data_IF_428709144649
#
_entry.id   IF_428709144649
#
_cell.length_a   1.000
_cell.length_b   1.000
_cell.length_c   1.000
_cell.angle_alpha   90.00
_cell.angle_beta   90.00
_cell.angle_gamma   90.00
#
_symmetry.space_group_name_H-M   'P 1'
#
loop_
_entity.id
_entity.type
_entity.pdbx_description
1 polymer ?
#
# COMPACT_ATOMS: atom_id res chain seq x y z
N UNK A 1 -6.45 1.68 -17.77
CA UNK A 1 -6.50 2.44 -16.36
C UNK A 1 -6.14 1.87 -15.25
N UNK A 2 -5.08 1.81 -14.73
CA UNK A 2 -4.56 1.12 -13.29
C UNK A 2 -5.60 1.44 -12.17
N UNK A 3 -6.43 0.22 -11.31
CA UNK A 3 -7.35 0.51 -11.02
C UNK A 3 -6.44 1.62 -9.59
N UNK A 4 -6.49 2.48 -9.12
CA UNK A 4 -6.01 3.20 -7.90
C UNK A 4 -7.18 2.11 -7.41
N UNK A 5 -6.47 1.67 -6.01
CA UNK A 5 -7.05 0.77 -4.88
C UNK A 5 -7.06 1.87 -4.20
N UNK A 6 -8.24 1.82 -3.38
CA UNK A 6 -8.64 2.90 -2.95
C UNK A 6 -8.07 2.85 -1.30
N UNK A 7 -8.16 3.99 -0.59
CA UNK A 7 -7.08 4.12 0.22
C UNK A 7 -7.68 2.77 1.70
N UNK A 8 -8.89 2.41 1.73
CA UNK A 8 -9.68 1.14 2.43
C UNK A 8 -8.36 -0.59 2.16
N UNK A 9 -8.40 -0.40 0.96
CA UNK A 9 -7.63 -1.13 0.54
C UNK A 9 -6.20 -1.39 0.70
N UNK A 10 -5.68 -0.37 0.19
CA UNK A 10 -4.11 -0.18 0.67
C UNK A 10 -3.95 -0.58 2.18
N UNK A 11 -4.80 0.40 3.30
CA UNK A 11 -4.86 -0.07 4.66
C UNK A 11 -4.90 -1.41 4.83
N UNK A 12 -6.24 -2.23 4.21
CA UNK A 12 -6.13 -3.55 4.53
C UNK A 12 -5.09 -4.18 4.28
N UNK A 13 -4.47 -4.15 2.71
CA UNK A 13 -3.17 -4.63 2.60
C UNK A 13 -1.71 -4.57 3.74
N UNK A 14 -1.59 -3.50 3.91
CA UNK A 14 -0.47 -3.20 5.17
C UNK A 14 -0.81 -3.51 6.20
N UNK A 15 -1.96 -3.83 6.65
CA UNK A 15 -2.35 -4.23 7.97
C UNK A 15 -2.30 -5.75 7.86
N UNK A 16 -2.87 -6.53 6.74
CA UNK A 16 -2.71 -8.32 6.44
C UNK A 16 -0.51 -8.29 6.31
N UNK A 17 -0.42 -7.43 5.38
CA UNK A 17 1.10 -7.96 5.46
C UNK A 17 1.68 -7.41 6.52
N UNK A 18 1.69 -6.49 7.54
CA UNK A 18 2.51 -6.61 8.84
C UNK A 18 2.21 -7.53 9.30
N UNK A 19 4.06 -7.82 10.03
CA UNK A 19 4.42 -9.21 10.83
C UNK A 19 3.27 -9.59 12.02
N UNK A 20 2.53 -8.61 12.71
CA UNK A 20 1.48 -8.83 13.86
C UNK A 20 0.76 -9.35 12.92
N UNK A 21 -0.08 -9.34 12.11
CA UNK A 21 -1.08 -10.46 10.95
C UNK A 21 -0.59 -11.26 10.20
N UNK A 22 0.71 -11.29 9.76
CA UNK A 22 1.69 -12.25 8.98
C UNK A 22 1.12 -12.97 8.00
N UNK A 23 0.16 -12.18 7.53
CA UNK A 23 -0.36 -13.06 5.94
C UNK A 23 0.71 -13.04 4.78
N UNK A 24 0.88 -14.16 3.98
CA UNK A 24 1.44 -14.14 2.69
C UNK A 24 0.97 -13.21 1.85
N UNK A 25 1.74 -13.02 0.78
CA UNK A 25 0.91 -12.04 -0.13
C UNK A 25 0.02 -12.96 -1.26
N UNK A 26 0.49 -14.45 -1.55
CA UNK A 26 -0.82 -15.10 -1.87
C UNK A 26 -1.85 -15.36 -1.14
N UNK A 27 -2.71 -15.48 -0.14
CA UNK A 27 -3.33 -15.71 1.33
C UNK A 27 -4.02 -14.51 1.25
N UNK A 28 -3.25 -12.91 0.98
CA UNK A 28 -4.16 -11.72 0.66
C UNK A 28 -4.20 -11.43 -0.48
N UNK A 29 -3.84 -11.91 -1.68
CA UNK A 29 -4.19 -11.92 -2.96
C UNK A 29 -5.55 -13.04 -3.17
N UNK A 30 -5.80 -14.21 -2.53
CA UNK A 30 -7.17 -14.83 -2.78
C UNK A 30 -8.37 -14.13 -1.64
N UNK A 31 -7.47 -13.90 -0.41
CA UNK A 31 -8.80 -12.57 0.16
C UNK A 31 -9.14 -11.57 -0.79
N UNK A 32 -8.68 -10.68 -1.14
CA UNK A 32 -8.50 -9.41 -1.83
C UNK A 32 -9.20 -9.33 -3.34
N UNK A 33 -8.85 -10.68 -3.94
CA UNK A 33 -8.82 -10.40 -5.13
C UNK A 33 -7.99 -9.77 -5.99
N UNK A 34 -6.81 -9.23 -4.82
CA UNK A 34 -5.49 -7.88 -5.92
C UNK A 34 -4.64 -8.83 -6.13
N UNK A 35 -3.99 -8.44 -7.28
CA UNK A 35 -2.29 -9.15 -7.85
C UNK A 35 -1.65 -9.22 -7.04
N UNK A 36 -0.83 -10.45 -6.79
CA UNK A 36 0.14 -10.25 -6.15
C UNK A 36 1.15 -9.14 -6.03
N UNK A 37 1.66 -8.68 -7.59
CA UNK A 37 2.34 -7.33 -7.86
C UNK A 37 1.86 -5.70 -6.91
N UNK A 38 0.49 -5.92 -7.08
CA UNK A 38 0.09 -5.41 -6.30
C UNK A 38 -0.14 -4.69 -4.95
N UNK A 39 -0.39 -5.97 -4.31
CA UNK A 39 -0.34 -6.10 -3.15
C UNK A 39 1.58 -5.58 -2.46
N UNK A 40 2.78 -6.56 -2.88
CA UNK A 40 3.91 -5.98 -2.34
C UNK A 40 4.04 -4.47 -3.11
N UNK A 41 3.50 -4.23 -4.32
CA UNK A 41 3.99 -2.65 -4.38
C UNK A 41 3.46 -1.77 -3.50
N UNK A 42 1.97 -2.19 -3.00
CA UNK A 42 1.15 -1.30 -1.60
C UNK A 42 2.24 -1.35 -0.58
N UNK A 43 2.44 -2.61 -0.45
CA UNK A 43 3.52 -2.92 1.22
C UNK A 43 4.65 -2.41 1.02
N UNK A 44 5.03 -2.62 -0.06
CA UNK A 44 6.83 -1.63 -0.25
C UNK A 44 6.76 0.03 -0.59
N UNK A 45 5.61 0.63 -0.64
CA UNK A 45 5.62 2.10 -0.48
C UNK A 45 5.44 2.26 0.63
N UNK A 46 4.09 1.62 1.94
CA UNK A 46 3.89 1.64 3.35
C UNK A 46 5.03 1.85 3.60
N UNK A 47 6.73 0.99 3.47
CA UNK A 47 7.85 1.01 4.16
C UNK A 47 8.38 2.42 3.67
N UNK A 48 8.49 2.59 2.43
CA UNK A 48 8.59 4.05 1.84
C UNK A 48 8.32 5.23 2.39
N UNK A 49 7.20 5.31 2.87
CA UNK A 49 6.27 6.62 3.60
C UNK A 49 6.82 6.41 5.02
N UNK A 50 7.55 5.55 5.28
CA UNK A 50 7.86 5.82 7.20
C UNK A 50 7.07 4.19 7.59
N UNK A 51 6.30 3.49 7.45
CA UNK A 51 5.64 2.61 8.29
C UNK A 51 6.73 1.56 8.64
N UNK A 52 6.48 1.41 9.74
CA UNK A 52 7.57 0.59 11.15
C UNK A 52 6.24 -0.31 11.33
N UNK A 53 6.73 -1.74 10.44
CA UNK A 53 5.50 -3.19 10.86
C UNK A 53 6.35 -4.02 11.93
N UNK A 54 7.21 -3.63 12.56
CA UNK A 54 7.72 -4.03 13.79
C UNK A 54 7.63 -3.92 15.12
N UNK A 55 6.64 -2.71 14.93
CA UNK A 55 6.46 -1.94 16.13
C UNK A 55 5.34 -2.32 16.42
N UNK A 56 4.87 -2.41 17.69
CA UNK A 56 3.55 -2.69 18.45
C UNK A 56 3.06 -1.39 19.45
N UNK A 57 2.09 -0.69 19.31
CA UNK A 57 0.87 -0.96 18.21
C UNK A 57 1.34 -0.86 17.17
N UNK A 58 0.77 -1.53 16.00
CA UNK A 58 0.80 -1.35 14.37
C UNK A 58 -0.17 0.00 14.50
N UNK A 59 0.79 1.23 13.80
CA UNK A 59 0.45 2.27 13.05
C UNK A 59 0.35 2.96 12.07
N UNK A 60 -0.75 2.81 11.00
CA UNK A 60 -0.98 2.81 9.93
C UNK A 60 -1.30 4.11 9.59
N UNK A 61 -0.67 5.30 9.39
CA UNK A 61 -1.41 7.09 9.39
C UNK A 61 -1.50 7.00 7.69
N UNK A 62 -2.24 8.14 7.30
CA UNK A 62 -2.90 8.41 6.53
C UNK A 62 -1.47 8.65 5.06
N UNK A 63 -0.50 9.20 5.01
CA UNK A 63 0.45 9.05 4.45
C UNK A 63 1.18 7.76 3.65
N UNK A 64 1.21 6.90 4.69
CA UNK A 64 1.52 5.51 4.38
C UNK A 64 0.59 4.73 3.78
N UNK A 65 -0.41 5.18 2.95
CA UNK A 65 -1.69 4.58 2.34
C UNK A 65 -1.92 5.52 1.39
N UNK A 66 -1.21 6.81 1.05
CA UNK A 66 -1.85 7.66 0.04
C UNK A 66 -0.94 7.46 -1.12
N UNK A 67 -1.50 7.66 -2.22
CA UNK A 67 -1.02 7.62 -3.48
C UNK A 67 -0.09 9.08 -3.66
N UNK A 68 1.16 8.98 -3.89
CA UNK A 68 1.98 10.14 -4.60
C UNK A 68 0.62 10.75 -5.86
N UNK A 69 0.34 12.07 -5.38
CA UNK A 69 0.17 13.01 -7.24
C UNK A 69 0.45 12.45 -8.16
N UNK A 70 -0.64 11.89 -8.98
CA UNK A 70 -0.13 11.92 -10.27
C UNK A 70 1.05 13.06 -10.95
N UNK A 71 2.21 12.90 -11.24
CA UNK A 71 2.79 14.19 -11.51
C UNK A 71 2.21 14.01 -12.98
N UNK A 72 1.29 15.38 -13.01
CA UNK A 72 0.69 15.58 -14.05
C UNK A 72 1.51 15.97 -15.39
N UNK A 73 1.31 16.08 -16.81
CA UNK A 73 1.97 16.02 -17.34
C UNK A 73 2.53 17.49 -18.00
N UNK A 74 4.28 17.61 -17.65
CA UNK A 74 5.05 18.51 -17.30
C UNK A 74 3.96 20.09 -18.22
N UNK A 75 4.17 20.83 -17.57
CA UNK A 75 3.25 22.30 -18.22
C UNK A 75 5.05 22.67 -19.22
N UNK A 76 4.48 22.78 -20.34
CA UNK A 76 5.20 23.34 -21.55
C UNK A 76 5.75 24.66 -20.76
N UNK A 77 6.98 24.68 -20.44
CA UNK A 77 7.95 25.88 -20.18
C UNK A 77 8.07 27.04 -21.23
N UNK A 78 6.90 28.13 -21.15
CA UNK A 78 7.22 29.17 -21.99
C UNK A 78 7.98 29.94 -21.88
#
# INVERSE_FOLDING_TARGET
MAPNTDVYTRTLVVTMKSPSVGKSTSQVSELTGIQPRTIDRIYSRAIAAGFEPNVLPLKILPHHVQDAPRSGRPSKQT
#
